data_IF_415012772469
#
_entry.id   IF_415012772469
#
_cell.length_a   1.000
_cell.length_b   1.000
_cell.length_c   1.000
_cell.angle_alpha   90.00
_cell.angle_beta   90.00
_cell.angle_gamma   90.00
#
_symmetry.space_group_name_H-M   'P 1'
#
loop_
_entity.id
_entity.type
_entity.pdbx_description
1 polymer ?
#
# COMPACT_ATOMS: atom_id res chain seq x y z
N UNK A 1 30.31 -29.16 53.11
CA UNK A 1 28.73 -29.40 52.70
C UNK A 1 28.91 -28.94 51.42
N UNK A 2 29.55 -29.89 50.26
CA UNK A 2 29.17 -29.15 48.72
C UNK A 2 27.61 -29.74 48.56
N UNK A 3 26.83 -28.37 48.21
CA UNK A 3 26.01 -28.83 47.12
C UNK A 3 25.90 -29.24 45.68
N UNK A 4 25.95 -30.31 45.60
CA UNK A 4 25.60 -30.68 44.09
C UNK A 4 26.15 -29.98 43.25
N UNK A 5 27.22 -30.02 42.56
CA UNK A 5 27.30 -29.18 40.94
C UNK A 5 26.23 -29.49 39.97
N UNK A 6 25.50 -30.48 39.99
CA UNK A 6 24.41 -31.01 39.20
C UNK A 6 22.94 -29.82 39.40
N UNK A 7 22.61 -28.92 40.33
CA UNK A 7 21.74 -28.50 40.77
C UNK A 7 21.67 -27.44 40.45
N UNK A 8 23.27 -26.49 39.78
CA UNK A 8 23.54 -25.53 39.74
C UNK A 8 23.32 -25.33 37.98
N UNK A 9 23.77 -26.64 37.49
CA UNK A 9 23.93 -26.62 35.63
C UNK A 9 21.93 -26.60 36.08
N UNK A 10 21.17 -27.48 36.52
CA UNK A 10 19.48 -26.94 36.03
C UNK A 10 19.28 -25.42 36.68
N UNK A 11 19.80 -24.85 37.35
CA UNK A 11 18.77 -23.57 37.66
C UNK A 11 19.22 -22.94 36.62
N UNK A 12 20.49 -22.88 36.19
CA UNK A 12 21.14 -22.20 34.81
C UNK A 12 20.23 -22.62 33.78
N UNK A 13 20.03 -23.67 33.45
CA UNK A 13 19.26 -24.02 32.40
C UNK A 13 17.92 -23.47 31.88
N UNK A 14 16.99 -23.26 33.25
CA UNK A 14 15.96 -22.85 33.84
C UNK A 14 16.08 -21.65 33.40
N UNK A 15 16.63 -20.70 33.72
CA UNK A 15 17.04 -19.24 33.52
C UNK A 15 16.98 -18.91 31.81
N UNK A 16 17.53 -19.94 31.12
CA UNK A 16 17.78 -19.30 29.47
C UNK A 16 16.71 -19.74 28.86
N UNK A 17 15.25 -20.45 29.47
CA UNK A 17 14.15 -20.49 29.16
C UNK A 17 13.20 -19.79 28.98
N UNK A 18 13.59 -18.91 30.08
CA UNK A 18 12.20 -17.26 30.40
C UNK A 18 12.40 -16.25 29.55
N UNK A 19 13.73 -16.40 29.35
CA UNK A 19 14.22 -15.58 27.65
C UNK A 19 13.47 -15.81 26.28
N UNK A 20 12.18 -15.71 26.45
CA UNK A 20 10.63 -15.93 25.53
C UNK A 20 10.54 -14.84 25.68
N UNK A 21 10.95 -13.82 24.83
CA UNK A 21 9.68 -13.14 23.71
C UNK A 21 8.79 -12.41 24.13
N UNK A 22 8.87 -10.94 24.60
CA UNK A 22 8.00 -10.01 24.51
C UNK A 22 8.21 -9.77 22.80
N UNK A 23 7.72 -10.54 22.06
CA UNK A 23 7.24 -10.47 20.69
C UNK A 23 6.02 -9.52 21.18
N UNK A 24 6.20 -7.98 20.58
CA UNK A 24 5.37 -6.78 20.98
C UNK A 24 4.75 -6.91 19.77
N UNK A 25 3.94 -8.23 18.94
CA UNK A 25 2.99 -7.91 18.36
C UNK A 25 2.11 -6.67 18.26
N UNK A 26 2.45 -5.52 17.89
CA UNK A 26 1.97 -4.00 17.58
C UNK A 26 0.54 -5.35 17.01
N UNK A 27 -0.72 -4.96 17.67
CA UNK A 27 -1.83 -5.64 17.15
C UNK A 27 -1.98 -4.62 16.44
N UNK A 28 -2.14 -4.48 14.71
CA UNK A 28 -2.61 -3.77 13.61
C UNK A 28 -3.62 -2.93 14.30
N UNK A 29 -4.25 -1.32 14.26
CA UNK A 29 -5.14 -0.76 14.87
C UNK A 29 -6.89 -1.11 14.58
N UNK A 30 -7.42 -1.59 15.21
CA UNK A 30 -8.79 -2.24 14.66
C UNK A 30 -9.20 -1.06 14.06
N UNK A 31 -9.63 -1.30 12.19
CA UNK A 31 -10.24 -0.76 11.40
C UNK A 31 -11.65 -0.14 11.98
N UNK A 32 -12.44 1.14 11.55
CA UNK A 32 -13.83 1.59 11.84
C UNK A 32 -14.37 0.41 10.88
N UNK A 33 -15.56 0.02 11.25
CA UNK A 33 -16.59 -1.00 10.91
C UNK A 33 -16.62 -0.43 8.97
N UNK A 34 -16.73 0.84 9.08
CA UNK A 34 -17.69 1.58 7.47
C UNK A 34 -15.88 0.91 6.83
N UNK A 35 -14.70 1.29 7.32
CA UNK A 35 -13.55 1.73 6.16
C UNK A 35 -13.07 -0.32 5.82
N UNK A 36 -13.23 -1.08 6.87
CA UNK A 36 -13.40 -2.71 7.09
C UNK A 36 -14.19 -2.93 5.80
N UNK A 37 -15.12 -2.36 6.08
CA UNK A 37 -16.99 -3.22 4.80
C UNK A 37 -16.13 -2.22 3.41
N UNK A 38 -15.94 -1.57 3.27
CA UNK A 38 -15.77 -0.67 2.13
C UNK A 38 -14.27 -1.66 1.25
N UNK A 39 -13.21 -1.82 2.61
CA UNK A 39 -12.16 -2.52 2.03
C UNK A 39 -12.54 -3.75 1.34
N UNK A 40 -13.04 -4.75 2.49
CA UNK A 40 -13.50 -5.50 1.58
C UNK A 40 -14.62 -6.03 0.51
N UNK A 41 -15.39 -4.96 0.12
CA UNK A 41 -16.01 -4.70 -0.97
C UNK A 41 -15.18 -3.89 -2.54
N UNK A 42 -13.91 -3.92 -2.02
CA UNK A 42 -13.71 -2.48 -2.90
C UNK A 42 -12.94 -3.44 -4.30
N UNK A 43 -12.76 -4.57 -4.42
CA UNK A 43 -12.32 -4.65 -5.68
C UNK A 43 -13.28 -5.67 -6.17
N UNK A 44 -14.86 -6.27 -5.60
CA UNK A 44 -16.04 -6.76 -6.13
C UNK A 44 -17.26 -6.00 -6.75
N UNK A 45 -17.22 -4.91 -5.84
CA UNK A 45 -18.11 -3.85 -5.87
C UNK A 45 -17.73 -2.23 -5.82
N UNK A 46 -16.75 -1.71 -6.56
CA UNK A 46 -15.80 -0.23 -6.14
C UNK A 46 -17.44 0.82 -6.03
N UNK A 47 -18.38 0.70 -6.82
CA UNK A 47 -19.23 1.62 -6.12
C UNK A 47 -19.88 1.91 -5.40
N UNK A 48 -20.13 0.65 -4.88
CA UNK A 48 -20.54 0.25 -3.35
C UNK A 48 -19.42 0.76 -2.20
N UNK A 49 -18.51 0.58 -2.39
CA UNK A 49 -17.00 1.20 -1.82
C UNK A 49 -16.98 2.46 -1.53
N UNK A 50 -16.97 2.88 -2.56
CA UNK A 50 -17.09 4.55 -2.91
C UNK A 50 -18.44 5.23 -2.22
N UNK A 51 -19.43 4.75 -2.63
CA UNK A 51 -20.75 5.13 -1.44
C UNK A 51 -20.39 4.98 -0.07
N UNK A 52 -19.90 4.04 0.68
CA UNK A 52 -19.92 3.94 1.98
C UNK A 52 -18.58 5.06 2.38
N UNK A 53 -17.57 4.91 1.88
CA UNK A 53 -16.19 6.02 2.25
C UNK A 53 -16.77 7.43 1.93
N UNK A 54 -17.75 7.86 0.79
CA UNK A 54 -18.60 9.28 0.70
C UNK A 54 -19.35 9.76 1.72
N UNK A 55 -20.57 8.19 2.24
CA UNK A 55 -21.29 8.80 3.10
C UNK A 55 -20.74 8.70 4.79
N UNK A 56 -20.09 8.52 5.07
CA UNK A 56 -18.94 7.97 6.15
C UNK A 56 -18.77 9.19 6.58
N UNK A 57 -19.23 9.72 7.93
CA UNK A 57 -17.93 11.06 8.74
C UNK A 57 -16.94 10.63 8.34
N UNK A 58 -15.72 11.65 8.12
CA UNK A 58 -14.07 11.07 7.64
C UNK A 58 -14.00 10.72 9.35
N UNK A 59 -12.94 10.15 9.06
CA UNK A 59 -11.85 9.77 10.30
C UNK A 59 -11.39 11.22 11.17
N UNK A 60 -11.47 11.47 12.01
CA UNK A 60 -10.67 12.24 12.59
C UNK A 60 -9.09 12.40 12.29
N UNK A 61 -8.72 13.73 12.24
CA UNK A 61 -7.12 14.13 11.53
C UNK A 61 -6.19 13.13 13.23
N UNK A 62 -6.95 13.45 14.40
CA UNK A 62 -6.08 13.40 15.23
C UNK A 62 -6.02 11.45 15.46
N UNK A 63 -6.73 10.97 14.84
CA UNK A 63 -6.37 9.64 14.47
C UNK A 63 -5.85 9.06 13.14
N UNK A 64 -4.47 9.34 13.13
CA UNK A 64 -4.10 9.55 11.83
C UNK A 64 -4.18 8.01 11.08
N UNK A 65 -4.05 6.88 11.96
CA UNK A 65 -4.17 5.18 11.27
C UNK A 65 -5.65 5.46 10.31
N UNK A 66 -6.86 6.04 10.86
CA UNK A 66 -7.67 5.67 10.45
C UNK A 66 -8.17 6.80 9.36
N UNK A 67 -7.84 7.73 9.28
CA UNK A 67 -7.51 8.96 8.69
C UNK A 67 -6.41 8.88 7.39
N UNK A 68 -5.39 8.13 7.59
CA UNK A 68 -5.08 8.00 6.25
C UNK A 68 -4.91 7.02 5.58
N UNK A 69 -6.17 5.36 5.79
CA UNK A 69 -6.44 4.64 5.81
C UNK A 69 -7.69 5.11 4.84
N UNK A 70 -8.83 6.00 5.26
CA UNK A 70 -9.61 6.21 4.22
C UNK A 70 -9.35 7.26 3.39
N UNK A 71 -8.73 8.17 3.50
CA UNK A 71 -7.58 8.74 2.47
C UNK A 71 -7.27 7.64 0.94
N UNK A 72 -6.28 7.05 1.75
CA UNK A 72 -6.09 5.41 0.77
C UNK A 72 -7.69 5.11 -0.10
N UNK A 73 -8.48 4.47 0.92
CA UNK A 73 -9.14 3.89 0.21
C UNK A 73 -10.25 4.31 -0.51
N UNK A 74 -10.45 5.82 -0.27
CA UNK A 74 -11.80 6.60 -0.98
C UNK A 74 -11.20 6.83 -2.10
N UNK A 75 -9.55 6.92 -2.29
CA UNK A 75 -8.68 7.22 -3.10
C UNK A 75 -9.19 5.58 -4.32
N UNK A 76 -8.47 5.27 -3.87
CA UNK A 76 -8.71 3.76 -4.69
C UNK A 76 -10.05 3.62 -5.49
N UNK A 77 -11.11 3.83 -4.53
CA UNK A 77 -12.19 3.65 -4.82
C UNK A 77 -13.18 4.70 -6.04
N UNK A 78 -12.35 6.15 -5.90
CA UNK A 78 -12.18 7.01 -7.11
C UNK A 78 -11.82 6.55 -8.32
N UNK A 79 -10.60 6.12 -8.10
CA UNK A 79 -9.96 5.43 -9.79
C UNK A 79 -10.74 4.32 -10.02
N UNK A 80 -11.29 3.24 -8.97
CA UNK A 80 -11.94 2.21 -9.44
C UNK A 80 -13.41 2.80 -10.25
N UNK A 81 -13.80 3.64 -10.16
CA UNK A 81 -15.14 4.00 -10.64
C UNK A 81 -14.84 4.90 -11.00
N UNK A 82 -13.71 5.02 -11.79
CA UNK A 82 -13.28 6.05 -13.24
C UNK A 82 -13.73 7.90 -12.59
N UNK A 83 -13.71 8.06 -12.06
CA UNK A 83 -13.86 9.36 -11.17
C UNK A 83 -12.68 9.86 -10.87
N UNK A 84 -12.62 10.99 -11.81
CA UNK A 84 -10.76 11.91 -12.07
C UNK A 84 -10.58 12.17 -10.65
N UNK A 85 -9.31 12.20 -10.41
CA UNK A 85 -8.66 12.78 -9.11
C UNK A 85 -8.03 14.16 -9.67
N UNK A 86 -8.68 15.17 -8.82
CA UNK A 86 -7.73 16.61 -9.38
C UNK A 86 -6.86 16.91 -8.34
N UNK A 87 -6.06 16.43 -7.51
CA UNK A 87 -5.22 16.19 -7.13
C UNK A 87 -4.62 14.65 -6.48
N UNK A 88 -3.15 15.03 -6.05
CA UNK A 88 -3.02 13.74 -4.91
C UNK A 88 -3.21 13.89 -3.74
N UNK A 89 -3.54 14.91 -3.36
CA UNK A 89 -3.64 15.58 -1.77
C UNK A 89 -4.23 14.32 -0.81
N UNK A 90 -5.31 13.44 -1.27
CA UNK A 90 -5.60 12.34 -0.31
C UNK A 90 -4.80 11.20 -0.52
N UNK A 91 -3.78 10.82 -1.08
CA UNK A 91 -2.85 9.59 -2.10
C UNK A 91 -2.09 9.84 -0.69
N UNK A 92 -1.33 11.20 -1.11
CA UNK A 92 -0.03 11.78 -0.66
C UNK A 92 -0.10 11.63 1.01
N UNK A 93 -1.03 12.26 2.12
CA UNK A 93 -1.67 11.57 3.23
C UNK A 93 -1.21 10.03 3.97
N UNK A 94 -1.99 9.26 2.98
CA UNK A 94 -1.92 8.25 2.84
C UNK A 94 -0.34 7.67 2.95
N UNK A 95 0.31 7.90 2.21
CA UNK A 95 1.25 7.67 1.21
C UNK A 95 2.47 7.97 2.17
N UNK A 96 2.72 9.39 3.03
CA UNK A 96 3.41 9.56 4.24
C UNK A 96 3.48 8.73 5.52
N UNK A 97 2.19 8.92 5.33
CA UNK A 97 1.55 7.73 6.83
C UNK A 97 2.01 6.47 7.14
N UNK A 98 1.66 5.93 5.97
CA UNK A 98 2.20 4.09 5.45
C UNK A 98 3.78 4.14 5.44
N UNK A 99 4.43 5.25 4.62
CA UNK A 99 6.06 4.94 4.27
C UNK A 99 6.58 5.14 5.90
N UNK A 100 6.13 5.41 7.11
CA UNK A 100 6.67 5.32 8.15
C UNK A 100 6.24 4.31 9.35
N UNK A 101 5.28 3.15 8.62
CA UNK A 101 4.92 1.65 9.72
C UNK A 101 5.39 0.81 8.93
N UNK A 102 5.34 0.03 9.39
CA UNK A 102 5.94 -1.57 9.24
C UNK A 102 4.35 -2.04 8.53
N UNK A 103 3.85 -1.72 7.21
CA UNK A 103 2.19 -2.21 6.75
C UNK A 103 2.59 -2.40 5.28
N UNK A 104 3.75 -3.37 5.35
CA UNK A 104 3.92 -3.31 3.48
C UNK A 104 2.69 -3.32 2.73
N UNK A 105 1.43 -4.10 2.86
CA UNK A 105 0.57 -4.32 2.27
C UNK A 105 0.05 -2.71 2.02
N UNK A 106 -0.09 -1.49 2.90
CA UNK A 106 -0.46 -0.59 2.94
C UNK A 106 0.38 0.82 2.10
N UNK A 107 1.88 0.43 2.25
CA UNK A 107 2.56 0.91 1.42
C UNK A 107 2.70 0.64 -0.04
N UNK A 108 1.92 -0.59 -0.22
CA UNK A 108 1.96 -1.63 -1.55
C UNK A 108 0.86 -0.44 -2.36
N UNK A 109 -0.83 -0.43 -1.88
CA UNK A 109 -1.31 0.42 -2.03
C UNK A 109 -1.16 2.05 -2.31
N UNK A 110 -0.12 2.64 -1.16
CA UNK A 110 -0.46 4.23 -1.58
C UNK A 110 0.57 4.36 -2.70
N UNK A 111 1.75 3.13 -3.03
CA UNK A 111 2.75 3.29 -3.67
C UNK A 111 1.78 3.37 -5.60
N UNK A 112 1.26 2.35 -5.32
CA UNK A 112 -0.03 2.10 -6.24
C UNK A 112 -0.53 2.88 -6.64
N UNK A 113 -1.12 3.88 -5.68
CA UNK A 113 -2.40 5.14 -6.60
C UNK A 113 -1.58 6.20 -6.37
N UNK A 114 -0.18 6.44 -6.08
CA UNK A 114 0.81 7.29 -6.37
C UNK A 114 1.17 7.18 -8.01
N UNK A 115 1.36 5.79 -8.01
CA UNK A 115 1.67 5.47 -9.78
C UNK A 115 0.71 5.84 -10.78
N UNK A 116 -1.04 5.34 -10.31
CA UNK A 116 -1.83 5.93 -11.34
C UNK A 116 -1.85 7.24 -11.18
N UNK A 117 -1.75 7.66 -9.91
CA UNK A 117 -1.96 9.50 -10.74
C UNK A 117 -1.09 10.27 -11.20
N UNK A 118 0.23 9.89 -11.18
CA UNK A 118 1.59 10.30 -12.24
C UNK A 118 1.37 10.06 -13.39
N UNK A 119 1.14 8.94 -13.38
CA UNK A 119 0.84 8.27 -14.68
C UNK A 119 -0.70 8.54 -15.75
N UNK A 120 -1.87 8.52 -15.52
CA UNK A 120 -2.90 8.92 -15.78
C UNK A 120 -3.43 10.85 -15.66
N UNK A 121 -3.18 11.23 -14.60
CA UNK A 121 -3.62 12.68 -14.51
C UNK A 121 -2.27 13.89 -14.53
N UNK A 122 -1.39 12.99 -14.40
CA UNK A 122 -0.02 13.74 -14.60
C UNK A 122 0.56 13.27 -16.25
N UNK A 123 0.12 12.68 -16.51
CA UNK A 123 1.10 11.88 -17.57
C UNK A 123 2.70 12.29 -17.48
N UNK A 124 3.39 12.03 -16.20
CA UNK A 124 4.86 11.53 -16.07
C UNK A 124 5.47 9.92 -15.67
N UNK A 125 5.21 9.42 -17.06
CA UNK A 125 5.91 8.27 -17.10
C UNK A 125 7.04 7.71 -16.35
N UNK A 126 8.12 8.53 -15.74
CA UNK A 126 9.01 8.47 -15.19
C UNK A 126 8.47 8.38 -13.43
N UNK A 127 8.23 9.58 -13.21
CA UNK A 127 7.48 9.71 -11.74
C UNK A 127 6.59 8.41 -11.36
N UNK A 128 5.50 7.98 -12.34
CA UNK A 128 4.91 6.98 -11.71
C UNK A 128 5.33 5.62 -12.08
N UNK A 129 6.79 5.29 -12.75
CA UNK A 129 7.13 4.16 -12.99
C UNK A 129 8.50 4.08 -11.46
N UNK A 130 8.55 4.93 -10.61
CA UNK A 130 9.14 4.98 -9.61
C UNK A 130 8.02 4.55 -8.65
N UNK A 131 7.12 4.76 -8.29
CA UNK A 131 5.85 4.73 -7.20
C UNK A 131 5.61 3.50 -7.62
N UNK A 132 5.69 2.88 -8.86
CA UNK A 132 5.09 2.01 -8.77
C UNK A 132 6.37 0.43 -8.75
N UNK A 133 7.48 0.54 -8.77
CA UNK A 133 8.58 0.14 -8.44
C UNK A 133 8.55 -0.34 -6.97
N UNK A 134 8.40 1.03 -6.19
CA UNK A 134 8.25 0.86 -4.40
C UNK A 134 7.32 -0.22 -4.18
N UNK A 135 6.01 0.62 -4.58
CA UNK A 135 5.24 -0.69 -4.53
C UNK A 135 4.94 -2.15 -5.04
N UNK A 136 5.72 -2.32 -5.63
CA UNK A 136 6.20 -4.12 -5.89
C UNK A 136 7.39 -4.81 -5.22
N UNK A 137 7.88 -3.78 -4.78
CA UNK A 137 8.90 -4.11 -3.09
C UNK A 137 8.22 -4.67 -2.11
N UNK A 138 7.00 -4.09 -1.76
CA UNK A 138 6.37 -3.42 -0.59
C UNK A 138 5.63 -4.70 -0.99
N UNK A 139 4.48 -4.93 -1.92
CA UNK A 139 3.82 -6.23 -2.22
C UNK A 139 4.23 -7.37 -1.88
N UNK A 140 5.60 -7.32 -2.58
CA UNK A 140 6.54 -9.66 -2.32
C UNK A 140 6.57 -9.63 -1.02
N UNK A 141 6.18 -8.89 0.19
CA UNK A 141 6.37 -8.58 1.38
C UNK A 141 5.05 -9.32 1.79
N UNK A 142 4.08 -9.83 1.33
CA UNK A 142 2.31 -9.83 1.45
C UNK A 142 1.92 -10.73 0.43
N UNK A 143 0.79 -11.35 0.39
CA UNK A 143 0.29 -12.31 0.36
C UNK A 143 -1.23 -11.74 -0.79
N UNK A 144 -1.05 -10.45 -0.95
CA UNK A 144 -2.03 -9.76 -1.82
C UNK A 144 -1.29 -9.86 -3.19
N UNK A 145 -2.10 -11.11 -3.89
CA UNK A 145 -2.00 -10.98 -5.40
C UNK A 145 -2.97 -10.02 -6.06
N UNK A 146 -3.79 -10.20 -5.91
CA UNK A 146 -4.37 -9.29 -5.93
C UNK A 146 -4.04 -7.52 -6.74
N UNK A 147 -3.45 -6.93 -5.72
CA UNK A 147 -2.67 -5.56 -5.56
C UNK A 147 -1.79 -5.99 -6.68
N UNK A 148 -1.09 -7.02 -6.17
CA UNK A 148 0.02 -7.33 -6.72
C UNK A 148 -0.30 -7.34 -8.40
N UNK A 149 -0.92 -7.87 -9.13
CA UNK A 149 -1.67 -8.07 -10.13
C UNK A 149 -1.66 -6.55 -10.86
N UNK A 150 -2.08 -5.66 -10.36
CA UNK A 150 -2.42 -3.79 -10.73
C UNK A 150 -1.15 -3.88 -10.52
N UNK A 151 -0.04 -4.17 -9.92
CA UNK A 151 0.96 -3.18 -9.46
C UNK A 151 1.94 -3.28 -11.24
N UNK A 152 1.91 -4.54 -11.15
CA UNK A 152 2.48 -5.18 -12.56
C UNK A 152 2.20 -4.58 -13.51
N UNK A 153 1.07 -4.73 -13.73
CA UNK A 153 0.17 -4.52 -14.97
C UNK A 153 0.25 -2.74 -15.04
N UNK A 154 0.62 -1.86 -14.16
CA UNK A 154 1.27 -0.18 -14.62
C UNK A 154 2.08 -0.30 -14.56
N UNK A 155 3.09 -0.97 -14.09
CA UNK A 155 5.06 -1.10 -14.71
C UNK A 155 4.58 -1.49 -16.36
N UNK A 156 4.03 -2.66 -16.54
CA UNK A 156 3.75 -2.45 -17.87
C UNK A 156 3.00 -1.88 -18.51
N UNK A 157 2.55 -1.21 -18.55
CA UNK A 157 1.75 0.17 -19.17
C UNK A 157 2.59 0.99 -19.42
N UNK A 158 3.68 1.58 -18.95
CA UNK A 158 4.19 2.29 -18.75
C UNK A 158 5.57 2.25 -19.70
N UNK A 159 6.05 0.95 -19.51
CA UNK A 159 7.14 0.77 -20.68
C UNK A 159 6.45 0.63 -21.64
N UNK A 160 5.18 0.03 -22.33
CA UNK A 160 4.65 -0.02 -23.09
C UNK A 160 4.50 1.42 -23.91
N UNK A 161 3.86 2.39 -23.34
CA UNK A 161 3.87 3.74 -23.52
C UNK A 161 4.75 4.29 -23.64
N UNK A 162 6.19 4.03 -23.54
CA UNK A 162 7.55 4.83 -23.35
C UNK A 162 8.29 4.14 -24.78
N UNK A 163 7.81 2.47 -25.00
CA UNK A 163 8.08 2.78 -26.47
C UNK A 163 7.31 2.99 -27.56
N UNK A 164 6.44 3.39 -27.42
CA UNK A 164 5.35 4.00 -28.18
C UNK A 164 5.85 5.18 -29.04
N UNK A 165 6.20 5.87 -27.70
CA UNK A 165 6.95 7.75 -27.64
C UNK A 165 8.31 7.13 -28.91
N UNK A 166 9.00 6.27 -28.33
CA UNK A 166 10.47 6.33 -29.20
C UNK A 166 9.75 5.84 -30.73
N UNK A 167 9.17 4.85 -30.85
CA UNK A 167 9.04 4.37 -32.50
C UNK A 167 8.33 6.09 -33.72
N UNK A 168 7.46 6.96 -32.42
CA UNK A 168 6.96 7.47 -33.76
C UNK A 168 7.96 8.52 -34.59
N UNK A 169 8.70 9.35 -33.65
CA UNK A 169 9.85 10.07 -34.23
C UNK A 169 10.00 9.51 -35.72
N UNK A 170 10.30 8.10 -36.06
CA UNK A 170 11.26 7.97 -36.86
C UNK A 170 10.38 7.30 -38.27
N UNK A 171 8.76 7.42 -38.04
CA UNK A 171 8.19 7.76 -39.00
C UNK A 171 8.24 8.86 -39.93
N UNK A 172 7.96 10.51 -39.24
CA UNK A 172 7.65 11.64 -40.21
C UNK A 172 9.29 11.70 -40.47
N UNK A 173 10.48 11.49 -40.02
CA UNK A 173 11.54 11.47 -41.20
C UNK A 173 11.88 10.61 -42.32
N UNK A 174 11.07 9.92 -42.67
CA UNK A 174 10.70 9.18 -43.90
C UNK A 174 10.15 9.65 -45.24
N UNK A 175 8.79 10.73 -44.94
CA UNK A 175 8.32 10.97 -45.93
C UNK A 175 9.12 12.43 -46.41
N UNK A 176 10.00 12.69 -46.54
CA UNK A 176 10.51 13.63 -47.02
C UNK A 176 11.17 13.86 -47.94
#
# INVERSE_FOLDING_TARGET
MLLSNKYIVCIWGILLVLSCTNTHTESSPTLLPELAQAENCMYAYPDSALHILEKMTPPKVTDKYQYATWCLLLSQAKIKNYVKLESDSLISIGYKYFQQKENPQRKALAGYLEGIYYNDERHDAETALKYYLEAATEIEKTEDYQLAYFIYVGIGEVYVLSLIHISEPTRHSLIS
#
